data_IF_476114269274
#
_entry.id   IF_476114269274
#
_cell.length_a   1.000
_cell.length_b   1.000
_cell.length_c   1.000
_cell.angle_alpha   90.00
_cell.angle_beta   90.00
_cell.angle_gamma   90.00
#
_symmetry.space_group_name_H-M   'P 1'
#
loop_
_entity.id
_entity.type
_entity.pdbx_description
1 polymer ?
#
# COMPACT_ATOMS: atom_id res chain seq x y z
N UNK A 1 34.01 -21.57 20.10
CA UNK A 1 32.78 -21.64 18.89
C UNK A 1 31.95 -20.18 19.10
N UNK A 2 32.20 -19.11 18.46
CA UNK A 2 32.02 -17.95 18.49
C UNK A 2 30.12 -18.15 18.26
N UNK A 3 29.25 -18.00 18.94
CA UNK A 3 27.78 -17.74 18.13
C UNK A 3 27.53 -16.47 17.74
N UNK A 4 27.67 -16.27 16.61
CA UNK A 4 27.34 -15.37 16.04
C UNK A 4 25.71 -15.17 15.84
N UNK A 5 25.26 -14.24 16.78
CA UNK A 5 23.52 -14.07 16.43
C UNK A 5 23.40 -13.71 15.62
N UNK A 6 22.10 -13.55 14.87
CA UNK A 6 21.44 -12.25 13.46
C UNK A 6 21.63 -11.07 13.82
N UNK A 7 21.52 -10.77 15.36
CA UNK A 7 21.55 -9.51 15.53
C UNK A 7 22.81 -9.15 15.13
N UNK A 8 24.00 -9.24 15.58
CA UNK A 8 25.34 -9.06 15.44
C UNK A 8 25.59 -9.28 13.83
N UNK A 9 25.17 -9.88 13.55
CA UNK A 9 25.61 -10.00 11.61
C UNK A 9 24.78 -8.96 11.15
N UNK A 10 23.44 -8.12 11.13
CA UNK A 10 22.80 -7.14 11.10
C UNK A 10 23.37 -5.65 11.53
N UNK A 11 23.56 -6.01 13.05
CA UNK A 11 24.47 -4.50 13.41
C UNK A 11 26.00 -4.39 12.40
N UNK A 12 26.35 -5.15 12.17
CA UNK A 12 27.40 -5.24 11.32
C UNK A 12 27.64 -4.96 9.98
N UNK A 13 26.46 -5.29 9.27
CA UNK A 13 26.25 -5.10 8.16
C UNK A 13 25.99 -3.62 7.37
N UNK A 14 25.33 -2.90 8.59
CA UNK A 14 25.08 -1.66 8.65
C UNK A 14 23.73 -0.89 7.55
N UNK A 15 23.35 -0.02 7.03
CA UNK A 15 22.43 0.45 6.28
C UNK A 15 23.36 0.71 5.11
N UNK A 16 22.62 -0.39 4.12
CA UNK A 16 23.15 -0.44 2.41
C UNK A 16 22.70 0.08 1.27
N UNK A 17 23.09 -0.02 0.33
CA UNK A 17 22.75 0.94 -0.87
C UNK A 17 21.21 0.31 -1.16
N UNK A 18 21.15 -1.29 -0.96
CA UNK A 18 20.21 -1.93 -1.52
C UNK A 18 19.27 -1.74 -0.53
N UNK A 19 19.09 -1.31 0.88
CA UNK A 19 18.06 -1.11 1.61
C UNK A 19 17.54 0.22 1.27
N UNK A 20 18.26 1.00 0.77
CA UNK A 20 17.74 2.43 0.84
C UNK A 20 17.23 2.32 -0.44
N UNK A 21 17.75 1.52 -1.38
CA UNK A 21 16.50 1.26 -2.71
C UNK A 21 15.30 0.52 -2.50
N UNK A 22 15.26 -0.35 -1.40
CA UNK A 22 13.81 -1.19 -0.86
C UNK A 22 13.13 -0.17 -0.65
N UNK A 23 13.93 0.46 0.78
CA UNK A 23 12.80 1.51 1.20
C UNK A 23 12.65 2.60 0.43
N UNK A 24 13.02 3.26 -0.82
CA UNK A 24 12.24 3.80 -1.87
C UNK A 24 11.60 3.54 -2.74
N UNK A 25 11.54 2.36 -2.80
CA UNK A 25 10.35 1.08 -3.50
C UNK A 25 9.13 1.19 -3.11
N UNK A 26 9.24 0.92 -1.72
CA UNK A 26 8.36 0.89 -1.12
C UNK A 26 7.66 1.44 -0.60
N UNK A 27 8.33 3.01 -0.28
CA UNK A 27 7.65 4.53 0.12
C UNK A 27 6.93 4.70 -1.45
N UNK A 28 7.46 4.53 -2.22
CA UNK A 28 6.33 4.99 -3.46
C UNK A 28 5.65 4.50 -3.37
N UNK A 29 5.36 2.64 -3.34
CA UNK A 29 3.82 2.29 -2.99
C UNK A 29 3.04 2.95 -1.91
N UNK A 30 3.87 3.46 -1.12
CA UNK A 30 3.01 3.97 -0.08
C UNK A 30 2.30 5.29 -0.16
N UNK A 31 3.16 6.45 -0.62
CA UNK A 31 3.21 7.82 -1.56
C UNK A 31 1.46 7.57 -2.51
N UNK A 32 1.73 6.52 -3.29
CA UNK A 32 0.68 6.44 -4.66
C UNK A 32 -0.84 6.23 -3.68
N UNK A 33 -0.75 5.20 -2.57
CA UNK A 33 -2.00 4.38 -1.78
C UNK A 33 -2.36 5.91 -1.35
N UNK A 34 -1.59 6.89 -0.43
CA UNK A 34 -2.14 7.92 -0.04
C UNK A 34 -2.91 8.99 -0.67
N UNK A 35 -2.01 8.96 -1.98
CA UNK A 35 -2.56 9.84 -3.16
C UNK A 35 -3.98 9.57 -3.62
N UNK A 36 -4.30 8.45 -3.60
CA UNK A 36 -5.44 7.70 -4.00
C UNK A 36 -6.74 7.85 -3.24
N UNK A 37 -6.27 7.93 -1.88
CA UNK A 37 -6.85 8.49 -0.94
C UNK A 37 -7.48 9.93 -0.74
N UNK A 38 -6.80 10.45 -0.91
CA UNK A 38 -6.78 11.67 -0.92
C UNK A 38 -7.53 12.45 -2.54
N UNK A 39 -7.21 11.76 -3.47
CA UNK A 39 -8.16 12.19 -4.42
C UNK A 39 -9.85 11.65 -4.28
N UNK A 40 -9.90 10.48 -3.49
CA UNK A 40 -11.28 10.41 -3.09
C UNK A 40 -11.88 11.36 -2.34
N UNK A 41 -11.30 12.14 -1.57
CA UNK A 41 -11.53 12.84 -0.95
C UNK A 41 -12.41 14.12 -1.34
N UNK A 42 -11.34 15.04 -2.86
CA UNK A 42 -12.02 15.71 -3.55
C UNK A 42 -12.94 15.12 -4.85
N UNK A 43 -12.85 14.29 -5.25
CA UNK A 43 -13.33 13.52 -6.77
C UNK A 43 -14.97 13.35 -5.82
N UNK A 44 -15.05 12.86 -4.86
CA UNK A 44 -16.28 11.99 -4.17
C UNK A 44 -17.45 13.35 -4.32
N UNK A 45 -17.34 14.55 -3.72
CA UNK A 45 -17.87 15.91 -3.75
C UNK A 45 -18.41 16.08 -5.35
N UNK A 46 -17.43 16.07 -6.47
CA UNK A 46 -17.31 16.89 -7.67
C UNK A 46 -18.73 16.14 -8.17
N UNK A 47 -18.33 14.32 -8.26
CA UNK A 47 -19.08 13.39 -8.83
C UNK A 47 -20.62 13.53 -8.26
N UNK A 48 -20.42 14.06 -7.50
CA UNK A 48 -21.83 13.94 -6.71
C UNK A 48 -22.72 15.42 -7.31
N UNK A 49 -21.93 16.60 -7.61
CA UNK A 49 -22.52 17.54 -8.18
C UNK A 49 -23.19 17.38 -9.57
N UNK A 50 -21.85 16.53 -10.43
CA UNK A 50 -22.20 16.12 -12.05
C UNK A 50 -22.77 15.89 -11.90
N UNK A 51 -23.15 14.73 -11.25
CA UNK A 51 -24.10 13.30 -11.91
C UNK A 51 -25.34 13.37 -11.27
N UNK A 52 -25.63 14.63 -10.00
CA UNK A 52 -26.83 14.27 -9.10
C UNK A 52 -26.72 13.58 -8.38
N UNK A 53 -25.86 12.46 -7.88
CA UNK A 53 -26.08 11.22 -7.22
C UNK A 53 -26.22 11.68 -5.63
N UNK A 54 -27.01 10.32 -5.10
CA UNK A 54 -27.80 10.96 -3.64
C UNK A 54 -25.90 10.93 -2.60
N UNK A 55 -26.29 10.85 -1.40
CA UNK A 55 -25.03 11.44 -0.60
C UNK A 55 -24.71 9.57 -0.20
N UNK A 56 -25.72 9.06 -0.04
CA UNK A 56 -25.62 7.48 -0.09
C UNK A 56 -24.76 7.05 -1.16
N UNK A 57 -25.40 7.03 -2.34
CA UNK A 57 -24.66 6.34 -4.00
C UNK A 57 -22.63 6.78 -3.62
N UNK A 58 -22.61 8.10 -3.17
CA UNK A 58 -21.37 8.52 -2.92
C UNK A 58 -20.80 7.86 -2.07
N UNK A 59 -21.62 7.67 -1.17
CA UNK A 59 -20.79 6.28 0.18
C UNK A 59 -20.39 5.19 -0.33
N UNK A 60 -21.59 4.49 -1.28
CA UNK A 60 -21.12 2.99 -1.92
C UNK A 60 -19.90 3.41 -2.97
N UNK A 61 -20.13 4.47 -3.93
CA UNK A 61 -18.60 4.41 -4.91
C UNK A 61 -17.27 4.69 -3.71
N UNK A 62 -16.92 5.07 -2.77
CA UNK A 62 -16.10 5.10 -1.65
C UNK A 62 -15.97 3.57 -1.27
N UNK A 63 -17.14 3.05 -0.93
CA UNK A 63 -16.59 1.47 0.10
C UNK A 63 -16.41 0.41 -1.43
N UNK A 64 -16.44 0.88 -2.18
CA UNK A 64 -16.31 -0.10 -3.50
C UNK A 64 -14.48 -0.30 -3.78
N UNK A 65 -14.09 1.33 -3.24
CA UNK A 65 -12.72 1.35 -3.39
C UNK A 65 -12.02 0.46 -2.54
N UNK A 66 -12.30 0.58 -1.40
CA UNK A 66 -12.09 -0.18 0.34
C UNK A 66 -12.24 -1.61 0.36
N UNK A 67 -13.67 -2.09 -0.68
CA UNK A 67 -13.18 -3.65 -1.02
C UNK A 67 -12.44 -4.17 -2.11
N UNK A 68 -12.17 -3.41 -3.25
CA UNK A 68 -11.16 -3.53 -4.21
C UNK A 68 -9.36 -3.64 -3.38
N UNK A 69 -9.42 -2.37 -2.50
CA UNK A 69 -7.97 -2.78 -1.36
C UNK A 69 -8.40 -3.98 -1.03
N UNK A 70 -9.28 -4.58 0.07
CA UNK A 70 -9.34 -5.62 0.13
C UNK A 70 -9.49 -7.12 -0.39
N UNK A 71 -9.54 -7.15 -1.12
CA UNK A 71 -9.58 -8.06 -2.33
C UNK A 71 -8.40 -8.21 -2.97
N UNK A 72 -7.79 -6.84 -3.08
CA UNK A 72 -6.37 -6.66 -3.53
C UNK A 72 -5.15 -6.79 -2.98
N UNK A 73 -5.11 -6.74 -1.51
CA UNK A 73 -4.11 -7.06 -0.59
C UNK A 73 -4.53 -8.51 0.06
N UNK A 74 -5.78 -9.44 -0.06
CA UNK A 74 -5.52 -10.62 0.31
C UNK A 74 -4.99 -11.77 -0.72
N UNK A 75 -5.56 -10.91 -2.22
CA UNK A 75 -4.88 -11.73 -3.95
C UNK A 75 -3.77 -11.69 -3.42
N UNK A 76 -2.79 -10.44 -3.52
CA UNK A 76 -1.46 -10.25 -3.43
C UNK A 76 -0.70 -10.85 -2.57
N UNK A 77 -0.97 -10.70 -1.02
CA UNK A 77 -0.82 -11.74 -0.19
C UNK A 77 -0.52 -13.08 -0.45
N UNK A 78 -1.73 -13.83 -0.78
CA UNK A 78 -1.52 -14.75 -0.99
C UNK A 78 -0.63 -15.19 -2.08
N UNK A 79 -0.61 -14.42 -3.50
CA UNK A 79 0.11 -14.93 -4.82
C UNK A 79 2.09 -14.86 -4.26
N UNK A 80 1.75 -13.86 -3.10
CA UNK A 80 3.26 -13.09 -2.96
C UNK A 80 3.93 -14.20 -2.12
N UNK A 81 2.80 -14.76 -0.97
CA UNK A 81 3.36 -15.91 -0.45
C UNK A 81 3.66 -17.56 -1.15
N UNK A 82 3.03 -17.49 -2.24
CA UNK A 82 3.30 -18.46 -3.41
C UNK A 82 4.48 -18.39 -4.43
N UNK A 83 4.83 -17.32 -4.99
CA UNK A 83 5.24 -17.14 -5.60
C UNK A 83 6.72 -16.26 -5.73
N UNK A 84 6.64 -15.46 -4.24
CA UNK A 84 7.90 -14.69 -3.92
C UNK A 84 7.96 -13.33 -3.88
N UNK A 85 8.01 -12.50 -3.13
CA UNK A 85 7.73 -10.90 -3.10
C UNK A 85 8.94 -10.63 -3.41
N UNK A 86 9.66 -11.25 -4.67
CA UNK A 86 11.25 -10.08 -5.32
C UNK A 86 10.20 -9.82 -6.75
#
# INVERSE_FOLDING_TARGET
METYTTDDALTTMGFGKLQGLVLVYAGMGWVAEAMEVMLLSFVGPLIREEWKISAQDESLLSSVVFLGMLIGACGWGYVSDKYGRR
#
